data_IF_894404601762
#
_entry.id   IF_894404601762
#
_cell.length_a   1.000
_cell.length_b   1.000
_cell.length_c   1.000
_cell.angle_alpha   90.00
_cell.angle_beta   90.00
_cell.angle_gamma   90.00
#
_symmetry.space_group_name_H-M   'P 1'
#
loop_
_entity.id
_entity.type
_entity.pdbx_description
1 polymer ?
#
# COMPACT_ATOMS: atom_id res chain seq x y z
N UNK A 1 -21.63 8.80 2.25
CA UNK A 1 -22.44 8.53 0.56
C UNK A 1 -21.30 7.54 -0.52
N UNK A 2 -21.45 6.99 -0.93
CA UNK A 2 -20.80 6.72 -2.30
C UNK A 2 -21.58 6.74 -3.73
N UNK A 3 -20.99 7.38 -4.65
CA UNK A 3 -21.79 7.76 -5.66
C UNK A 3 -20.88 6.55 -6.51
N UNK A 4 -21.04 5.74 -7.26
CA UNK A 4 -20.11 5.26 -8.56
C UNK A 4 -20.78 5.31 -9.58
N UNK A 5 -20.38 6.00 -10.50
CA UNK A 5 -20.98 5.72 -12.57
C UNK A 5 -20.31 4.27 -13.04
N UNK A 6 -20.87 4.19 -14.27
CA UNK A 6 -20.31 2.86 -15.05
C UNK A 6 -20.70 3.06 -16.61
N UNK A 7 -20.60 2.83 -16.76
CA UNK A 7 -20.65 2.69 -18.58
C UNK A 7 -22.05 2.81 -19.59
N UNK A 8 -22.30 1.30 -19.21
CA UNK A 8 -23.57 1.24 -19.69
C UNK A 8 -24.43 0.22 -19.29
N UNK A 9 -25.76 0.15 -19.21
CA UNK A 9 -26.27 -1.82 -18.94
C UNK A 9 -25.78 -2.96 -20.03
N UNK A 10 -25.47 -3.72 -19.25
CA UNK A 10 -26.09 -5.39 -20.35
C UNK A 10 -24.80 -4.91 -20.90
N UNK A 11 -23.80 -4.72 -20.07
CA UNK A 11 -22.24 -4.85 -20.70
C UNK A 11 -21.19 -6.07 -19.51
N UNK A 12 -20.36 -6.11 -19.75
CA UNK A 12 -19.28 -7.00 -18.71
C UNK A 12 -18.90 -6.90 -17.71
N UNK A 13 -18.05 -5.91 -17.86
CA UNK A 13 -17.22 -5.57 -16.56
C UNK A 13 -18.52 -4.81 -15.55
N UNK A 14 -19.13 -4.27 -15.97
CA UNK A 14 -20.70 -3.12 -15.06
C UNK A 14 -21.33 -4.24 -13.66
N UNK A 15 -21.54 -5.31 -14.45
CA UNK A 15 -22.66 -6.21 -13.55
C UNK A 15 -21.70 -7.05 -12.63
N UNK A 16 -20.15 -6.98 -12.67
CA UNK A 16 -19.51 -7.35 -11.84
C UNK A 16 -19.29 -6.41 -10.20
N UNK A 17 -19.15 -4.91 -10.66
CA UNK A 17 -18.94 -3.82 -9.83
C UNK A 17 -20.25 -4.05 -9.44
N UNK A 18 -21.58 -4.01 -9.95
CA UNK A 18 -22.50 -3.28 -9.16
C UNK A 18 -22.92 -4.37 -8.65
N UNK A 19 -23.09 -5.29 -8.84
CA UNK A 19 -23.45 -6.68 -7.95
C UNK A 19 -22.63 -6.68 -6.76
N UNK A 20 -21.31 -6.91 -7.04
CA UNK A 20 -20.41 -6.38 -5.72
C UNK A 20 -20.31 -5.73 -4.91
N UNK A 21 -20.65 -4.70 -5.18
CA UNK A 21 -21.34 -3.42 -4.13
C UNK A 21 -22.95 -3.83 -3.62
N UNK A 22 -23.42 -4.01 -4.69
CA UNK A 22 -24.83 -4.33 -3.69
C UNK A 22 -24.90 -5.40 -2.90
N UNK A 23 -24.31 -6.49 -3.25
CA UNK A 23 -23.86 -7.78 -2.48
C UNK A 23 -23.26 -7.28 -0.85
N UNK A 24 -22.70 -6.31 -0.77
CA UNK A 24 -21.82 -6.00 0.61
C UNK A 24 -22.63 -4.28 1.03
N UNK A 25 -23.56 -4.11 0.07
CA UNK A 25 -24.56 -3.01 1.06
C UNK A 25 -24.85 -2.85 2.25
N UNK A 26 -24.87 -3.68 3.06
CA UNK A 26 -25.15 -4.01 4.54
C UNK A 26 -23.72 -3.60 5.31
N UNK A 27 -22.65 -3.68 4.53
CA UNK A 27 -21.32 -3.02 5.27
C UNK A 27 -21.09 -1.74 5.48
N UNK A 28 -21.54 -1.36 3.81
CA UNK A 28 -21.67 -0.05 3.59
C UNK A 28 -22.45 0.90 4.94
N UNK A 29 -23.85 0.24 4.91
CA UNK A 29 -24.71 0.90 5.85
C UNK A 29 -24.69 0.37 7.40
N UNK A 30 -23.87 -0.30 7.74
CA UNK A 30 -23.47 -0.33 9.03
C UNK A 30 -22.10 0.69 9.59
N UNK A 31 -21.64 1.10 8.41
CA UNK A 31 -20.75 2.92 8.29
C UNK A 31 -21.52 3.80 8.12
N UNK A 32 -23.04 3.43 8.37
CA UNK A 32 -24.05 5.05 7.73
C UNK A 32 -23.75 5.78 6.53
N UNK A 33 -23.17 4.91 5.62
CA UNK A 33 -22.68 4.92 4.05
C UNK A 33 -23.64 4.65 3.19
N UNK A 34 -24.64 5.59 2.35
CA UNK A 34 -25.00 4.84 1.21
C UNK A 34 -24.47 5.14 -0.07
N UNK A 35 -25.05 3.73 -0.84
CA UNK A 35 -24.25 3.78 -2.15
C UNK A 35 -25.13 3.84 -2.88
N UNK A 36 -25.03 4.73 -4.43
CA UNK A 36 -25.81 4.87 -5.44
C UNK A 36 -25.29 4.87 -7.08
N UNK A 37 -25.75 4.02 -7.71
CA UNK A 37 -25.01 3.49 -8.68
C UNK A 37 -25.30 4.67 -9.57
N UNK A 38 -25.17 5.21 -11.09
CA UNK A 38 -25.33 5.92 -11.79
C UNK A 38 -24.81 5.52 -13.26
N UNK A 39 -25.80 5.69 -14.67
CA UNK A 39 -25.30 5.38 -15.61
C UNK A 39 -26.19 6.44 -16.48
N UNK A 40 -25.53 6.86 -18.06
CA UNK A 40 -26.33 7.45 -18.85
C UNK A 40 -27.51 6.66 -19.42
N UNK A 41 -27.81 5.17 -18.94
CA UNK A 41 -29.12 4.92 -19.51
C UNK A 41 -30.48 4.88 -18.73
N UNK A 42 -31.38 4.64 -19.33
CA UNK A 42 -32.76 4.72 -18.85
C UNK A 42 -33.15 4.25 -17.80
N UNK A 43 -34.52 4.36 -17.10
CA UNK A 43 -34.69 3.93 -16.13
C UNK A 43 -35.07 2.75 -16.08
N UNK A 44 -35.74 2.55 -17.17
CA UNK A 44 -35.73 1.40 -18.22
C UNK A 44 -35.65 0.22 -18.50
N UNK A 45 -34.01 0.74 -19.26
CA UNK A 45 -33.37 -0.08 -19.13
C UNK A 45 -32.80 -0.37 -17.81
N UNK A 46 -32.07 0.07 -16.50
CA UNK A 46 -32.07 -0.20 -15.03
C UNK A 46 -33.13 -1.34 -14.61
N UNK A 47 -34.21 -1.24 -15.03
CA UNK A 47 -35.16 -2.16 -14.71
C UNK A 47 -35.49 -3.51 -15.30
N UNK A 48 -35.15 -3.53 -16.35
CA UNK A 48 -35.03 -4.59 -17.43
C UNK A 48 -33.77 -5.07 -16.53
N UNK A 49 -32.68 -5.00 -16.89
CA UNK A 49 -31.35 -5.33 -16.46
C UNK A 49 -31.40 -6.35 -14.94
N UNK A 50 -31.93 -5.13 -14.17
CA UNK A 50 -32.52 -5.77 -12.92
C UNK A 50 -33.16 -7.25 -12.90
N UNK A 51 -34.19 -7.07 -13.65
CA UNK A 51 -35.32 -8.15 -13.66
C UNK A 51 -34.41 -9.52 -14.61
N UNK A 52 -33.24 -8.71 -14.92
CA UNK A 52 -32.66 -10.33 -15.74
C UNK A 52 -31.88 -11.04 -14.91
N UNK A 53 -31.69 -12.30 -14.98
CA UNK A 53 -30.95 -13.15 -13.85
C UNK A 53 -29.56 -12.60 -13.86
N UNK A 54 -28.91 -13.26 -12.75
CA UNK A 54 -27.46 -13.01 -13.21
C UNK A 54 -26.68 -13.64 -14.12
N UNK A 55 -27.61 -14.86 -13.73
CA UNK A 55 -26.75 -16.11 -14.72
C UNK A 55 -26.51 -15.97 -16.37
N UNK A 56 -27.27 -14.81 -16.85
CA UNK A 56 -27.52 -14.21 -17.75
C UNK A 56 -27.34 -13.04 -18.03
N UNK A 57 -26.80 -12.59 -17.56
CA UNK A 57 -25.58 -10.95 -17.73
C UNK A 57 -26.57 -9.75 -16.80
N UNK A 58 -27.47 -10.30 -16.33
CA UNK A 58 -28.27 -9.43 -15.56
C UNK A 58 -27.81 -9.29 -13.92
N UNK A 59 -28.28 -8.02 -13.52
CA UNK A 59 -27.78 -7.66 -12.17
C UNK A 59 -28.92 -8.56 -10.90
N UNK A 60 -29.92 -9.18 -11.79
CA UNK A 60 -30.88 -10.10 -10.22
C UNK A 60 -31.22 -9.29 -9.56
N UNK A 61 -31.91 -9.92 -7.80
CA UNK A 61 -31.89 -8.70 -6.80
C UNK A 61 -31.04 -7.50 -6.11
N UNK A 62 -31.17 -6.66 -6.21
CA UNK A 62 -30.61 -5.35 -6.16
C UNK A 62 -30.85 -4.88 -4.76
N UNK A 63 -29.96 -4.42 -3.83
CA UNK A 63 -29.86 -3.65 -2.58
C UNK A 63 -29.74 -2.29 -2.65
N UNK A 64 -29.19 -1.58 -3.89
CA UNK A 64 -28.80 -0.67 -3.76
C UNK A 64 -29.37 0.12 -5.19
N UNK A 65 -29.76 1.65 -5.02
CA UNK A 65 -30.42 2.12 -6.32
C UNK A 65 -29.73 2.44 -7.18
N UNK A 66 -30.00 2.90 -8.85
CA UNK A 66 -29.55 3.03 -9.59
C UNK A 66 -30.44 4.24 -10.22
N UNK A 67 -29.51 5.15 -10.76
CA UNK A 67 -29.57 6.58 -11.28
C UNK A 67 -29.34 6.51 -12.71
N UNK A 68 -30.90 6.69 -13.26
CA UNK A 68 -30.59 7.18 -14.52
C UNK A 68 -30.26 8.65 -15.32
N UNK A 69 -29.29 8.42 -15.97
CA UNK A 69 -28.59 9.91 -15.83
C UNK A 69 -28.83 9.81 -17.80
N UNK A 70 -29.85 9.45 -18.50
CA UNK A 70 -30.19 9.82 -19.63
C UNK A 70 -29.94 11.17 -20.47
N UNK A 71 -30.14 12.46 -19.71
CA UNK A 71 -29.54 13.88 -20.05
C UNK A 71 -28.80 13.84 -20.01
N UNK A 72 -27.53 12.92 -19.50
CA UNK A 72 -25.93 13.31 -19.17
C UNK A 72 -25.41 14.39 -18.00
N UNK A 73 -26.52 14.92 -17.47
CA UNK A 73 -26.82 15.97 -16.83
C UNK A 73 -25.18 15.54 -15.59
N UNK A 74 -25.97 14.92 -15.04
CA UNK A 74 -24.80 14.32 -13.58
C UNK A 74 -24.03 13.94 -13.86
N UNK A 75 -23.53 12.95 -14.92
CA UNK A 75 -21.82 12.67 -15.48
C UNK A 75 -21.06 13.53 -15.98
N UNK A 76 -22.03 14.71 -16.41
CA UNK A 76 -20.76 15.55 -17.31
C UNK A 76 -20.50 17.00 -15.88
N UNK A 77 -21.49 17.33 -14.42
CA UNK A 77 -21.23 18.29 -13.62
C UNK A 77 -20.03 16.96 -12.74
N UNK A 78 -20.31 15.72 -12.99
CA UNK A 78 -19.29 14.68 -12.15
C UNK A 78 -18.14 14.98 -13.02
N UNK A 79 -17.86 15.20 -13.77
CA UNK A 79 -16.39 15.45 -14.98
C UNK A 79 -16.02 13.75 -15.28
N UNK A 80 -16.94 12.85 -15.31
CA UNK A 80 -16.82 11.59 -16.08
C UNK A 80 -17.52 11.24 -17.32
N UNK A 81 -18.25 11.88 -18.08
CA UNK A 81 -18.86 11.83 -18.93
C UNK A 81 -18.13 11.89 -20.07
N UNK A 82 -17.88 10.78 -21.17
CA UNK A 82 -17.06 10.37 -22.31
C UNK A 82 -18.24 11.04 -23.65
N UNK A 83 -17.81 11.94 -23.93
CA UNK A 83 -18.88 13.21 -25.37
C UNK A 83 -19.45 12.45 -26.15
N UNK A 84 -17.73 11.62 -26.68
CA UNK A 84 -17.72 10.86 -27.94
C UNK A 84 -18.58 9.93 -28.15
N UNK A 85 -18.47 8.99 -26.89
CA UNK A 85 -19.13 7.49 -26.49
C UNK A 85 -20.85 7.70 -26.05
N UNK A 86 -20.92 9.24 -25.44
CA UNK A 86 -21.97 9.77 -24.54
C UNK A 86 -22.45 8.38 -23.43
N UNK A 87 -21.31 7.87 -22.39
CA UNK A 87 -21.27 6.82 -21.62
C UNK A 87 -20.67 7.59 -20.58
N UNK A 88 -20.67 6.98 -19.51
CA UNK A 88 -19.51 7.60 -18.18
C UNK A 88 -18.45 6.65 -18.03
N UNK A 89 -17.09 7.28 -17.73
CA UNK A 89 -16.13 6.52 -17.17
C UNK A 89 -16.54 6.39 -15.89
N UNK A 90 -15.79 4.60 -14.92
CA UNK A 90 -15.96 4.62 -14.06
C UNK A 90 -15.21 5.50 -12.85
N UNK A 91 -16.20 6.21 -12.62
CA UNK A 91 -16.01 7.29 -11.58
C UNK A 91 -16.60 6.72 -10.35
N UNK A 92 -16.34 6.94 -9.20
CA UNK A 92 -15.94 6.69 -7.79
C UNK A 92 -15.97 7.88 -6.99
N UNK A 93 -17.09 8.61 -6.09
CA UNK A 93 -17.42 9.92 -5.30
C UNK A 93 -17.38 9.58 -3.77
N UNK A 94 -16.18 9.55 -3.07
CA UNK A 94 -16.43 9.37 -1.48
C UNK A 94 -17.07 10.97 -0.83
N UNK A 95 -18.36 11.20 -0.67
CA UNK A 95 -19.00 13.02 -0.60
C UNK A 95 -19.40 12.32 1.06
N UNK A 96 -18.75 13.29 2.09
CA UNK A 96 -18.59 13.00 3.44
C UNK A 96 -20.60 13.85 3.71
N UNK A 97 -20.88 13.87 5.18
CA UNK A 97 -22.20 14.77 5.34
C UNK A 97 -22.44 15.89 5.13
N UNK A 98 -21.63 16.87 4.91
CA UNK A 98 -21.74 18.15 4.38
C UNK A 98 -21.44 18.71 2.85
N UNK A 99 -21.70 17.23 2.70
CA UNK A 99 -21.48 17.19 0.51
C UNK A 99 -20.05 17.58 0.23
N UNK A 100 -19.30 17.47 1.19
CA UNK A 100 -18.04 17.76 0.58
C UNK A 100 -17.14 16.31 -0.06
N UNK A 101 -16.78 16.42 -1.23
CA UNK A 101 -16.11 15.11 -1.72
C UNK A 101 -14.93 14.76 -1.07
N UNK A 102 -14.20 13.53 -0.57
CA UNK A 102 -13.36 13.38 0.22
C UNK A 102 -12.24 12.37 -0.94
N UNK A 103 -12.90 11.90 -1.61
CA UNK A 103 -12.19 11.03 -2.79
C UNK A 103 -13.22 10.96 -3.75
N UNK A 104 -11.98 10.47 -4.78
CA UNK A 104 -12.28 10.60 -6.48
C UNK A 104 -11.47 9.46 -7.05
N UNK A 105 -12.20 8.04 -7.47
CA UNK A 105 -11.39 7.47 -8.09
C UNK A 105 -12.07 7.36 -9.41
N UNK A 106 -11.08 7.26 -10.43
CA UNK A 106 -11.44 7.34 -11.83
C UNK A 106 -10.89 6.07 -12.57
N UNK A 107 -11.76 5.09 -13.04
CA UNK A 107 -10.78 4.27 -14.15
C UNK A 107 -11.26 4.12 -15.13
N UNK A 108 -10.69 3.42 -16.50
CA UNK A 108 -11.06 3.79 -17.40
C UNK A 108 -12.17 2.46 -17.93
N UNK A 109 -12.74 2.53 -18.82
CA UNK A 109 -13.91 1.76 -19.34
C UNK A 109 -13.60 -0.43 -18.94
N UNK A 110 -11.99 -0.85 -19.17
CA UNK A 110 -12.08 -2.13 -18.86
C UNK A 110 -11.51 -2.38 -17.48
N UNK A 111 -11.50 -1.68 -16.74
CA UNK A 111 -10.98 -1.94 -15.30
C UNK A 111 -12.29 -1.85 -14.21
N UNK A 112 -12.40 -2.35 -13.56
CA UNK A 112 -13.49 -2.90 -12.33
C UNK A 112 -12.78 -2.12 -11.32
N UNK A 113 -13.06 -1.86 -10.19
CA UNK A 113 -13.22 -1.09 -8.86
C UNK A 113 -12.69 -1.71 -7.67
N UNK A 114 -12.37 -1.84 -6.66
CA UNK A 114 -11.93 -2.60 -6.06
C UNK A 114 -12.73 -2.24 -4.41
N UNK A 115 -13.91 -3.06 -4.37
CA UNK A 115 -15.20 -2.95 -3.06
C UNK A 115 -14.06 -2.76 -1.74
N UNK A 116 -13.62 -3.56 -1.37
CA UNK A 116 -12.85 -3.30 0.03
C UNK A 116 -11.85 -1.96 -0.19
N UNK A 117 -11.64 -1.69 -1.04
CA UNK A 117 -10.58 -0.11 -1.06
C UNK A 117 -11.25 0.62 -0.44
N UNK A 118 -13.08 0.83 -0.93
CA UNK A 118 -14.00 1.55 -1.01
C UNK A 118 -14.14 1.58 0.50
N UNK A 119 -14.52 0.59 0.78
CA UNK A 119 -15.04 0.33 2.36
C UNK A 119 -13.83 0.96 3.47
N UNK A 120 -12.47 0.38 3.30
CA UNK A 120 -11.36 0.87 3.42
C UNK A 120 -11.44 2.79 4.03
N UNK A 121 -11.79 3.00 2.98
CA UNK A 121 -11.33 4.57 2.54
C UNK A 121 -12.55 5.14 3.36
N UNK A 122 -13.79 4.70 3.36
CA UNK A 122 -15.43 5.36 3.97
C UNK A 122 -14.27 4.73 5.57
N UNK A 123 -13.94 3.57 6.38
CA UNK A 123 -13.68 3.60 7.70
C UNK A 123 -12.66 4.69 8.05
N UNK A 124 -11.66 5.14 6.90
CA UNK A 124 -10.34 5.94 7.25
C UNK A 124 -10.99 7.52 7.33
N UNK A 125 -11.78 7.68 6.22
CA UNK A 125 -12.24 9.08 6.88
C UNK A 125 -13.10 9.06 7.85
N UNK A 126 -13.94 8.31 8.31
CA UNK A 126 -14.50 8.41 9.02
C UNK A 126 -13.98 8.42 10.81
N UNK A 127 -13.03 7.72 10.70
CA UNK A 127 -11.85 7.27 11.24
C UNK A 127 -11.21 9.09 11.87
N UNK A 128 -10.67 10.09 10.93
CA UNK A 128 -10.20 10.96 10.93
C UNK A 128 -10.83 12.04 11.34
N UNK A 129 -12.22 11.87 10.56
CA UNK A 129 -13.56 12.73 11.82
C UNK A 129 -13.62 12.67 12.85
N UNK A 130 -14.05 11.14 13.01
CA UNK A 130 -13.74 11.27 14.69
C UNK A 130 -12.87 11.68 15.54
N UNK A 131 -11.60 11.39 15.37
CA UNK A 131 -10.53 10.98 16.22
C UNK A 131 -9.60 12.44 15.88
N UNK A 132 -9.73 12.81 14.97
CA UNK A 132 -8.49 14.03 14.46
C UNK A 132 -6.87 13.44 14.32
N UNK A 133 -6.86 12.05 14.26
CA UNK A 133 -5.80 11.50 13.66
C UNK A 133 -5.87 11.53 12.46
N UNK A 134 -4.42 11.32 11.51
CA UNK A 134 -4.22 11.07 9.97
C UNK A 134 -4.13 9.36 9.85
N UNK A 135 -4.47 8.64 8.83
CA UNK A 135 -4.49 7.23 8.58
C UNK A 135 -3.50 6.94 7.19
N UNK A 136 -2.33 6.17 8.21
CA UNK A 136 -0.84 6.37 7.12
C UNK A 136 -1.73 5.45 6.18
N UNK A 137 -0.70 5.19 4.92
CA UNK A 137 -1.12 4.42 3.82
C UNK A 137 -1.34 3.40 4.05
N UNK A 138 -2.43 2.81 3.63
CA UNK A 138 -2.91 1.18 3.61
C UNK A 138 -3.51 0.92 5.05
N UNK A 139 -3.96 1.57 5.57
CA UNK A 139 -4.45 1.83 6.93
C UNK A 139 -5.58 0.86 6.70
N UNK A 140 -5.70 0.42 7.76
CA UNK A 140 -7.16 -0.35 8.20
C UNK A 140 -7.66 -0.55 9.34
N UNK A 141 -8.63 -0.28 10.05
CA UNK A 141 -9.20 -0.38 11.61
C UNK A 141 -8.61 -1.39 12.00
N UNK A 142 -8.45 -0.51 13.42
CA UNK A 142 -7.21 -1.41 14.48
C UNK A 142 -5.68 -1.22 14.19
N UNK A 143 -5.24 -0.83 13.26
CA UNK A 143 -3.82 -0.34 13.40
C UNK A 143 -3.59 1.06 13.95
N UNK A 144 -2.23 1.67 13.70
CA UNK A 144 -1.44 2.61 14.40
C UNK A 144 -2.09 3.58 13.41
N UNK A 145 -2.39 4.83 14.03
CA UNK A 145 -2.48 6.36 13.42
C UNK A 145 -1.49 7.08 13.64
N UNK A 146 -1.10 8.24 13.13
CA UNK A 146 -0.34 9.31 13.59
C UNK A 146 -1.37 10.47 13.83
N UNK A 147 -0.51 10.85 14.85
CA UNK A 147 -1.09 12.70 15.52
C UNK A 147 -0.44 13.55 14.73
N UNK A 148 -1.44 14.34 14.31
CA UNK A 148 -0.67 15.49 13.18
C UNK A 148 -0.18 16.76 14.03
N UNK A 149 0.84 16.29 14.80
CA UNK A 149 1.75 17.10 15.39
C UNK A 149 3.37 16.82 15.09
N UNK A 150 4.08 18.19 15.17
CA UNK A 150 5.41 17.39 14.91
C UNK A 150 6.19 16.40 15.60
N UNK A 151 6.07 16.97 16.92
CA UNK A 151 6.44 15.88 18.62
C UNK A 151 5.76 14.83 18.56
N UNK A 152 4.88 14.69 18.16
CA UNK A 152 3.64 13.56 18.26
C UNK A 152 3.78 11.76 17.21
N UNK A 153 4.15 12.94 16.04
CA UNK A 153 3.98 11.97 15.00
C UNK A 153 5.74 11.07 14.85
N UNK A 154 6.54 11.86 16.10
CA UNK A 154 7.49 10.97 16.01
C UNK A 154 7.41 9.58 16.64
N UNK A 155 6.28 9.69 17.67
CA UNK A 155 5.74 8.05 18.16
C UNK A 155 5.69 7.43 17.31
N UNK A 156 4.70 7.48 16.53
CA UNK A 156 4.45 6.48 15.20
C UNK A 156 5.49 6.33 14.68
N UNK A 157 6.70 6.96 13.95
CA UNK A 157 7.67 6.26 13.42
C UNK A 157 8.92 5.56 13.90
N UNK A 158 9.08 5.88 15.07
CA UNK A 158 9.56 5.06 16.22
C UNK A 158 9.58 4.40 16.45
N UNK A 159 8.05 3.61 16.28
CA UNK A 159 7.85 2.37 16.75
C UNK A 159 7.79 1.38 15.74
N UNK A 160 8.57 1.48 14.85
CA UNK A 160 8.65 0.58 13.78
C UNK A 160 7.81 0.29 12.50
N UNK A 161 6.44 1.12 12.82
CA UNK A 161 5.49 1.35 12.02
C UNK A 161 5.54 1.95 10.57
N UNK A 162 6.83 2.07 9.69
CA UNK A 162 7.17 2.58 8.67
C UNK A 162 8.58 1.70 8.37
N UNK A 163 8.93 0.48 9.49
CA UNK A 163 9.37 -0.31 8.54
C UNK A 163 8.95 -1.61 8.30
N UNK A 164 9.06 -1.06 6.44
CA UNK A 164 8.35 -2.00 5.89
C UNK A 164 8.86 -3.77 6.30
N UNK A 165 7.78 -4.63 5.97
CA UNK A 165 8.16 -6.23 5.99
C UNK A 165 8.97 -6.00 4.98
N UNK A 166 9.34 -5.36 3.86
CA UNK A 166 9.94 -5.22 2.97
C UNK A 166 11.45 -5.32 3.10
N UNK A 167 11.32 -4.33 4.20
CA UNK A 167 12.96 -4.22 4.71
C UNK A 167 13.52 -5.48 5.92
N UNK A 168 13.15 -6.14 6.71
CA UNK A 168 12.59 -7.12 7.08
C UNK A 168 13.14 -8.25 6.48
N UNK A 169 12.45 -8.50 5.35
CA UNK A 169 12.19 -9.85 4.16
C UNK A 169 13.56 -9.37 3.21
N UNK A 170 13.85 -8.23 2.78
CA UNK A 170 14.99 -7.68 1.81
C UNK A 170 16.19 -8.16 2.79
N UNK A 171 16.50 -8.19 3.90
CA UNK A 171 18.02 -8.82 4.56
C UNK A 171 17.79 -10.02 4.80
N UNK A 172 16.73 -10.90 4.99
CA UNK A 172 16.45 -12.50 4.96
C UNK A 172 17.22 -12.72 6.40
N UNK A 173 16.19 -13.68 6.90
CA UNK A 173 16.13 -14.16 8.49
C UNK A 173 17.78 -14.79 8.74
N UNK A 174 18.43 -15.14 8.07
CA UNK A 174 19.63 -15.77 8.07
C UNK A 174 21.11 -14.69 8.44
N UNK A 175 20.76 -13.40 8.35
CA UNK A 175 21.34 -11.86 8.43
C UNK A 175 21.26 -11.35 9.79
N UNK A 176 21.83 -11.22 10.35
CA UNK A 176 22.24 -10.72 11.74
C UNK A 176 22.53 -8.93 11.81
N UNK A 177 21.28 -8.21 12.07
CA UNK A 177 20.71 -6.96 12.33
C UNK A 177 21.85 -6.55 13.38
N UNK A 178 22.83 -5.44 12.46
CA UNK A 178 23.23 -5.06 14.10
C UNK A 178 23.26 -4.20 14.62
N UNK A 179 22.67 -3.45 15.96
CA UNK A 179 21.97 -3.06 16.67
C UNK A 179 23.14 -1.63 17.48
N UNK A 180 23.75 -2.01 17.63
CA UNK A 180 24.80 -1.06 18.05
C UNK A 180 26.30 -1.39 18.07
N UNK A 181 27.16 -0.87 17.97
CA UNK A 181 28.56 -0.82 17.84
C UNK A 181 29.26 -1.89 18.79
N UNK A 182 28.81 -2.33 20.31
CA UNK A 182 28.93 -3.15 21.17
C UNK A 182 28.64 -4.93 20.70
N UNK A 183 26.87 -4.70 19.65
CA UNK A 183 26.99 -5.84 18.86
C UNK A 183 27.99 -6.10 17.62
N UNK A 184 28.43 -5.29 17.74
CA UNK A 184 29.30 -5.23 16.47
C UNK A 184 30.58 -6.18 16.45
N UNK A 185 31.19 -5.46 17.58
CA UNK A 185 32.65 -6.16 18.20
C UNK A 185 32.18 -7.36 18.98
N UNK A 186 30.95 -7.47 19.95
CA UNK A 186 30.83 -9.17 20.36
C UNK A 186 30.94 -10.07 18.66
N UNK A 187 30.53 -9.70 17.91
CA UNK A 187 30.09 -10.03 16.68
C UNK A 187 31.37 -10.69 15.77
N UNK A 188 32.03 -9.56 15.92
CA UNK A 188 33.43 -10.08 15.32
C UNK A 188 34.37 -10.68 16.17
N UNK A 189 33.99 -10.58 17.48
CA UNK A 189 35.19 -11.51 18.33
C UNK A 189 34.64 -12.95 18.60
N UNK A 190 33.57 -13.25 18.17
CA UNK A 190 32.42 -14.33 18.69
C UNK A 190 32.60 -15.19 17.59
N UNK A 191 32.97 -14.75 16.00
CA UNK A 191 32.69 -15.90 14.95
C UNK A 191 33.93 -16.09 14.25
N UNK A 192 33.84 -17.19 13.80
CA UNK A 192 34.95 -17.78 12.97
C UNK A 192 35.30 -16.71 11.76
N UNK A 193 34.26 -16.84 11.00
CA UNK A 193 34.30 -15.96 9.84
C UNK A 193 32.88 -14.98 9.29
N UNK A 194 32.87 -13.85 9.86
CA UNK A 194 31.92 -13.21 9.37
C UNK A 194 32.10 -12.44 8.18
N UNK A 195 30.98 -11.78 7.65
CA UNK A 195 31.01 -10.48 6.16
C UNK A 195 30.07 -9.99 7.07
N UNK A 196 30.22 -8.72 7.28
CA UNK A 196 29.32 -7.32 7.44
C UNK A 196 29.01 -6.40 6.26
N UNK A 197 27.93 -6.43 5.75
CA UNK A 197 27.20 -5.28 5.13
C UNK A 197 27.14 -3.94 5.73
N UNK A 198 28.00 -2.95 5.42
CA UNK A 198 27.19 -1.58 5.59
C UNK A 198 25.99 -1.38 4.46
N UNK A 199 25.13 -0.84 4.70
CA UNK A 199 24.20 -0.50 3.79
C UNK A 199 23.26 1.12 4.66
N UNK A 200 22.23 1.27 3.70
CA UNK A 200 21.51 2.32 3.98
C UNK A 200 19.73 1.81 3.20
N UNK A 201 18.73 1.71 3.81
CA UNK A 201 17.12 1.85 3.66
C UNK A 201 17.22 2.51 1.92
N UNK A 202 17.74 3.39 2.11
CA UNK A 202 17.47 4.52 0.72
C UNK A 202 18.34 4.11 -0.32
N UNK A 203 19.77 3.19 -0.73
CA UNK A 203 19.90 2.79 -1.28
C UNK A 203 20.08 2.06 -2.33
N UNK A 204 19.92 1.93 -3.69
CA UNK A 204 19.33 1.37 -4.58
C UNK A 204 19.84 0.22 -4.98
N UNK A 205 21.26 0.47 -5.04
CA UNK A 205 22.82 -1.10 -5.02
C UNK A 205 22.17 -1.53 -3.90
N UNK A 206 22.33 -1.13 -2.72
CA UNK A 206 22.24 -2.17 -1.62
C UNK A 206 20.82 -2.98 -2.03
N UNK A 207 19.44 -1.90 -2.03
CA UNK A 207 18.71 -3.26 -2.36
C UNK A 207 18.50 -3.97 -3.50
N UNK A 208 19.78 -4.01 -4.42
CA UNK A 208 19.65 -5.05 -5.42
C UNK A 208 20.33 -5.83 -5.27
N UNK A 209 21.63 -5.66 -4.30
CA UNK A 209 22.59 -7.05 -4.02
C UNK A 209 22.04 -7.65 -2.71
N UNK A 210 20.85 -7.37 -1.39
CA UNK A 210 20.45 -7.37 -0.46
C UNK A 210 19.58 -9.26 -0.48
N UNK A 211 19.29 -9.56 -1.78
CA UNK A 211 18.65 -10.51 -1.92
C UNK A 211 19.28 -12.11 -2.39
N UNK A 212 20.37 -11.38 -2.84
CA UNK A 212 21.87 -12.26 -3.31
C UNK A 212 23.05 -12.61 -1.74
N UNK A 213 22.95 -11.81 -1.16
CA UNK A 213 23.32 -11.85 0.02
C UNK A 213 23.06 -12.56 1.31
N UNK A 214 20.97 -12.46 1.26
CA UNK A 214 20.57 -12.95 2.20
C UNK A 214 20.50 -14.61 1.31
N UNK A 215 20.68 -14.78 0.45
CA UNK A 215 20.58 -16.09 -0.52
C UNK A 215 22.14 -16.59 -0.05
N UNK A 216 22.94 -16.12 0.17
CA UNK A 216 24.28 -16.68 0.48
C UNK A 216 24.19 -16.93 2.17
N UNK A 217 23.42 -16.05 2.40
CA UNK A 217 23.35 -16.27 4.29
C UNK A 217 22.62 -17.81 4.33
N UNK A 218 22.11 -17.66 3.77
CA UNK A 218 20.90 -18.87 3.75
C UNK A 218 21.90 -20.46 3.43
N UNK A 219 23.00 -20.72 2.42
CA UNK A 219 23.19 -21.44 1.91
C UNK A 219 24.35 -21.67 2.48
N UNK A 220 25.52 -20.72 3.12
CA UNK A 220 26.93 -20.68 4.33
C UNK A 220 26.68 -20.66 5.40
N UNK A 221 25.94 -21.60 5.92
CA UNK A 221 26.38 -22.01 7.49
C UNK A 221 27.95 -21.82 8.55
N UNK A 222 28.99 -21.79 7.23
CA UNK A 222 30.47 -21.70 7.91
C UNK A 222 30.50 -20.26 8.50
N UNK A 223 29.87 -19.27 7.90
CA UNK A 223 30.50 -17.83 7.38
C UNK A 223 28.98 -17.29 8.00
N UNK A 224 28.97 -16.24 9.43
CA UNK A 224 28.02 -15.87 9.44
C UNK A 224 27.53 -14.38 9.12
N UNK A 225 26.70 -13.92 8.90
CA UNK A 225 26.43 -12.97 7.56
C UNK A 225 25.27 -11.81 8.61
N UNK A 226 26.14 -10.38 8.56
CA UNK A 226 25.89 -9.54 9.99
C UNK A 226 25.60 -8.14 8.55
N UNK A 227 24.14 -7.26 8.67
CA UNK A 227 24.38 -5.81 8.31
C UNK A 227 24.37 -4.95 9.11
N UNK A 228 24.75 -3.39 8.82
CA UNK A 228 24.56 -2.32 9.97
C UNK A 228 23.93 -1.23 8.76
N UNK A 229 22.77 -0.84 9.57
CA UNK A 229 22.11 0.47 8.54
C UNK A 229 23.19 1.64 8.92
N UNK A 230 23.93 2.11 7.75
CA UNK A 230 24.62 3.51 8.54
C UNK A 230 24.07 4.77 8.70
N UNK A 231 22.26 4.54 8.42
CA UNK A 231 21.73 6.08 8.62
C UNK A 231 21.22 5.87 10.29
N UNK A 232 21.38 4.43 10.65
CA UNK A 232 20.47 4.22 12.08
C UNK A 232 21.75 4.97 13.33
N UNK A 233 20.40 5.75 14.03
CA UNK A 233 20.98 6.74 14.95
C UNK A 233 22.30 6.49 15.90
N UNK A 234 21.91 5.55 16.24
CA UNK A 234 23.50 5.10 17.08
C UNK A 234 24.74 4.34 16.18
N UNK A 235 24.27 4.20 14.86
CA UNK A 235 25.13 3.45 14.03
C UNK A 235 26.20 4.64 12.84
N UNK A 236 24.74 5.39 12.52
CA UNK A 236 25.72 6.68 12.09
C UNK A 236 27.40 6.84 12.06
N UNK A 237 27.80 7.64 13.33
CA UNK A 237 28.60 7.64 13.89
C UNK A 237 29.78 6.78 13.84
N UNK A 238 29.09 5.36 14.56
CA UNK A 238 30.13 4.29 14.34
C UNK A 238 30.48 4.24 12.74
N UNK A 239 29.95 4.28 11.74
CA UNK A 239 30.11 3.88 9.85
C UNK A 239 31.30 4.69 9.67
N UNK A 240 30.72 6.20 10.20
CA UNK A 240 31.60 7.52 9.88
C UNK A 240 33.06 7.01 10.53
N UNK A 241 33.39 7.27 11.69
CA UNK A 241 34.59 6.44 11.86
C UNK A 241 35.57 5.26 11.84
N UNK A 242 34.28 4.47 11.49
CA UNK A 242 34.97 3.23 10.92
C UNK A 242 35.48 3.26 9.46
N UNK A 243 34.93 4.51 8.74
CA UNK A 243 35.91 4.85 7.91
C UNK A 243 34.82 3.90 6.42
N UNK A 244 33.69 4.25 6.33
CA UNK A 244 32.73 3.57 5.42
C UNK A 244 32.73 5.04 4.69
N UNK A 245 32.79 4.64 3.11
CA UNK A 245 32.61 6.11 2.54
C UNK A 245 32.13 5.44 1.43
N UNK A 246 31.50 4.64 1.34
CA UNK A 246 30.71 3.84 0.03
C UNK A 246 29.76 3.08 0.52
N UNK A 247 28.40 2.90 0.27
CA UNK A 247 27.56 1.96 0.37
C UNK A 247 27.02 1.13 -1.18
N UNK A 248 26.56 -0.44 -1.36
CA UNK A 248 26.92 -0.71 -0.06
C UNK A 248 28.71 -1.71 -0.06
N UNK A 249 29.10 -1.94 1.14
CA UNK A 249 30.35 -1.87 1.65
C UNK A 249 30.55 -3.22 2.40
N UNK A 250 31.41 -3.99 2.06
CA UNK A 250 31.35 -5.61 2.55
C UNK A 250 32.62 -5.66 3.15
N UNK A 251 32.77 -5.86 4.38
CA UNK A 251 34.05 -6.10 5.03
C UNK A 251 34.08 -7.42 5.80
N UNK A 252 35.00 -8.00 5.47
CA UNK A 252 35.58 -9.35 6.17
C UNK A 252 36.32 -9.82 7.11
N UNK A 253 35.52 -10.85 8.11
CA UNK A 253 36.35 -11.29 9.41
C UNK A 253 36.89 -12.56 9.52
N UNK A 254 38.22 -12.72 9.93
CA UNK A 254 38.37 -14.05 10.13
C UNK A 254 38.86 -14.17 11.55
N UNK A 255 38.82 -14.84 12.98
CA UNK A 255 39.42 -15.32 13.93
C UNK A 255 39.48 -13.56 15.05
N UNK A 256 38.40 -13.12 15.02
CA UNK A 256 38.25 -11.90 15.05
C UNK A 256 39.06 -10.65 14.62
N UNK A 257 39.43 -10.57 13.21
CA UNK A 257 40.57 -9.91 12.48
C UNK A 257 39.81 -9.46 11.46
N UNK A 258 39.90 -8.73 10.96
CA UNK A 258 39.76 -8.43 9.64
C UNK A 258 40.52 -8.83 8.28
N UNK A 259 40.17 -9.03 7.52
CA UNK A 259 40.78 -9.97 6.35
C UNK A 259 40.22 -9.79 5.17
N UNK A 260 41.32 -9.07 3.92
CA UNK A 260 40.78 -9.38 2.50
C UNK A 260 40.76 -7.97 2.48
N UNK A 261 40.01 -7.23 1.28
CA UNK A 261 39.79 -6.21 0.66
C UNK A 261 38.16 -5.80 0.86
N UNK A 262 38.41 -4.80 1.42
CA UNK A 262 36.80 -4.07 1.42
C UNK A 262 36.60 -4.21 0.07
N UNK A 263 35.54 -4.60 -0.36
CA UNK A 263 34.47 -4.60 -1.53
C UNK A 263 33.25 -3.26 -1.77
N UNK A 264 33.25 -2.67 -2.63
CA UNK A 264 32.18 -1.63 -2.27
C UNK A 264 31.45 -1.61 -3.91
N UNK A 265 29.95 -1.25 -3.81
CA UNK A 265 29.36 -1.10 -4.96
C UNK A 265 29.09 -2.68 -5.36
N UNK A 266 28.29 -2.26 -6.23
CA UNK A 266 27.46 -3.48 -6.85
C UNK A 266 27.80 -4.05 -8.68
N UNK A 267 28.62 -4.80 -8.23
CA UNK A 267 29.61 -5.45 -9.75
C UNK A 267 28.88 -6.77 -9.98
N UNK A 268 27.76 -6.86 -10.70
CA UNK A 268 27.42 -8.07 -11.79
C UNK A 268 28.48 -8.95 -11.90
#
# INVERSE_FOLDING_TARGET
MVLFFYPKDFTFVCPTEIIAFSDRAEEFEKLNTKLLACSCDTVESHLAWIKTPRKKGGLGNMKIPIIGDNTKEIASKYGVLVNDLGVALRGLFIINPEGVIEQITMNNLPVGRSVDEVLRLVQAFQFVAEHGEVCPANWKPGEKTINPSAEKSLEYFGSGATESAADEELMGKDVIQIKDEKQFHELVKSSKNLVVDFYAPWCGKCKMIAPFYSKLASERKDVVFASVDTTADRLEKFAADYGVKHIPSFHFYKEGKECGPEITGYVL
#
